data_IF_878621091015
#
_entry.id   IF_878621091015
#
_cell.length_a   1.000
_cell.length_b   1.000
_cell.length_c   1.000
_cell.angle_alpha   90.00
_cell.angle_beta   90.00
_cell.angle_gamma   90.00
#
_symmetry.space_group_name_H-M   'P 1'
#
loop_
_entity.id
_entity.type
_entity.pdbx_description
1 polymer ?
#
# COMPACT_ATOMS: atom_id res chain seq x y z
N UNK A 1 0.24 22.87 24.21
CA UNK A 1 -0.33 23.06 22.70
C UNK A 1 -0.44 22.03 22.02
N UNK A 2 -2.21 21.69 22.49
CA UNK A 2 -2.58 20.52 22.10
C UNK A 2 -2.57 20.48 19.82
N UNK A 3 -1.78 19.49 19.57
CA UNK A 3 -1.75 19.35 17.89
C UNK A 3 -2.83 19.03 17.56
N UNK A 4 -3.03 19.76 16.51
CA UNK A 4 -4.73 19.05 15.75
C UNK A 4 -4.96 17.92 15.58
N UNK A 5 -6.36 17.40 15.27
CA UNK A 5 -6.37 15.70 15.18
C UNK A 5 -6.21 15.99 14.06
N UNK A 6 -6.11 16.55 12.93
CA UNK A 6 -6.08 16.05 11.49
C UNK A 6 -4.27 16.12 11.16
N UNK A 7 -3.69 15.97 11.82
CA UNK A 7 -2.00 15.99 11.71
C UNK A 7 -1.40 14.60 12.95
N UNK A 8 -1.17 13.91 12.16
CA UNK A 8 -0.42 12.88 13.04
C UNK A 8 1.18 12.25 12.01
N UNK A 9 1.60 11.19 13.24
CA UNK A 9 2.86 10.48 12.90
C UNK A 9 2.35 8.90 11.78
N UNK A 10 2.67 8.76 10.73
CA UNK A 10 2.16 6.93 10.59
C UNK A 10 2.95 5.98 11.54
N UNK A 11 3.48 6.16 11.67
CA UNK A 11 4.56 5.50 12.79
C UNK A 11 2.60 5.24 14.37
N UNK A 12 2.24 6.42 14.45
CA UNK A 12 1.48 6.40 15.72
C UNK A 12 -0.25 5.25 14.75
N UNK A 13 -0.11 5.43 13.84
CA UNK A 13 -1.07 4.41 12.60
C UNK A 13 -0.81 3.10 12.53
N UNK A 14 0.09 2.56 12.77
CA UNK A 14 0.64 1.37 12.44
C UNK A 14 -0.54 0.61 12.76
N UNK A 15 -1.10 0.01 12.07
CA UNK A 15 -1.96 -1.84 12.73
C UNK A 15 -0.87 -2.89 12.83
N UNK A 16 -1.41 -3.97 13.65
CA UNK A 16 -0.26 -5.25 13.87
C UNK A 16 -0.15 -6.12 12.65
N UNK A 17 0.77 -6.77 13.09
CA UNK A 17 1.85 -7.32 12.13
C UNK A 17 0.85 -8.74 11.96
N UNK A 18 -0.56 -8.51 11.38
CA UNK A 18 -1.74 -9.96 11.28
C UNK A 18 -2.43 -9.80 9.90
N UNK A 19 -2.09 -8.34 9.15
CA UNK A 19 -2.85 -8.35 8.08
C UNK A 19 -2.70 -9.57 6.91
N UNK A 20 -4.10 -10.34 6.72
CA UNK A 20 -4.34 -11.58 5.83
C UNK A 20 -5.13 -11.39 5.05
N UNK A 21 -5.57 -12.81 4.19
CA UNK A 21 -6.91 -12.84 3.31
C UNK A 21 -7.26 -14.15 3.95
N UNK A 22 -8.71 -13.85 4.15
CA UNK A 22 -9.58 -15.03 5.07
C UNK A 22 -9.03 -16.50 3.76
N UNK A 23 -8.61 -17.53 4.70
CA UNK A 23 -8.45 -18.73 4.20
C UNK A 23 -6.68 -18.89 3.74
N UNK A 24 -5.94 -18.03 4.14
CA UNK A 24 -4.51 -18.19 4.28
C UNK A 24 -3.96 -17.39 5.35
N UNK A 25 -2.69 -18.33 5.37
CA UNK A 25 -1.89 -18.14 6.54
C UNK A 25 -0.50 -17.07 6.10
N UNK A 26 -0.44 -16.36 5.01
CA UNK A 26 -0.13 -15.18 4.22
C UNK A 26 0.09 -13.80 4.80
N UNK A 27 1.42 -13.69 5.52
CA UNK A 27 1.35 -12.10 6.24
C UNK A 27 1.48 -10.95 5.06
N UNK A 28 0.44 -10.18 4.81
CA UNK A 28 0.92 -9.36 3.86
C UNK A 28 1.84 -7.82 4.88
N UNK A 29 1.76 -6.59 3.77
CA UNK A 29 2.49 -5.87 4.60
C UNK A 29 1.86 -5.08 5.98
N UNK A 30 2.14 -4.59 6.90
CA UNK A 30 1.97 -3.41 7.92
C UNK A 30 1.76 -2.08 7.57
N UNK A 31 0.16 -2.27 7.34
CA UNK A 31 -0.87 -1.07 7.11
C UNK A 31 -0.01 0.15 7.87
N UNK A 32 -0.94 1.30 7.61
CA UNK A 32 -1.36 2.84 8.08
C UNK A 32 -1.70 3.47 7.05
N UNK A 33 -3.11 3.43 7.09
CA UNK A 33 -4.24 3.51 6.77
C UNK A 33 -4.45 5.31 7.02
N UNK A 34 -3.48 6.37 6.74
CA UNK A 34 -3.67 7.66 7.55
C UNK A 34 -4.69 8.36 7.24
N UNK A 35 -5.07 8.71 5.69
CA UNK A 35 -5.61 9.13 5.02
C UNK A 35 -6.98 8.93 5.91
N UNK A 36 -7.39 7.59 6.07
CA UNK A 36 -8.73 7.47 6.56
C UNK A 36 -8.86 7.43 8.20
N UNK A 37 -7.32 7.65 9.17
CA UNK A 37 -7.14 7.91 10.71
C UNK A 37 -6.96 9.20 10.66
N UNK A 38 -6.91 10.42 9.72
CA UNK A 38 -7.09 11.36 10.15
C UNK A 38 -8.10 12.38 9.04
N UNK A 39 -8.87 11.20 8.68
CA UNK A 39 -10.36 11.94 8.10
C UNK A 39 -10.33 12.45 6.66
N UNK A 40 -10.13 11.71 6.08
CA UNK A 40 -10.00 12.03 4.48
C UNK A 40 -11.15 10.85 4.08
N UNK A 41 -11.54 11.06 3.06
CA UNK A 41 -12.82 10.48 3.06
C UNK A 41 -13.19 9.90 1.49
N UNK A 42 -12.44 10.53 0.89
CA UNK A 42 -12.57 10.50 -0.97
C UNK A 42 -11.52 9.82 -1.41
N UNK A 43 -10.36 9.88 -0.47
CA UNK A 43 -8.90 9.24 -1.51
C UNK A 43 -8.58 8.61 -0.23
N UNK A 44 -7.95 7.21 -0.43
CA UNK A 44 -7.17 6.69 0.46
C UNK A 44 -5.67 6.37 0.46
N UNK A 45 -5.51 7.27 1.48
CA UNK A 45 -3.89 7.08 2.32
C UNK A 45 -3.37 6.46 2.88
N UNK A 46 -2.52 5.36 2.45
CA UNK A 46 -1.67 4.25 2.99
C UNK A 46 -0.29 4.46 3.23
N UNK A 47 0.50 4.30 4.31
CA UNK A 47 1.46 4.03 4.16
C UNK A 47 2.11 2.65 4.36
N UNK A 48 2.59 1.62 3.72
CA UNK A 48 2.58 0.33 3.75
C UNK A 48 3.79 -0.04 4.02
N UNK A 49 4.36 -0.89 5.06
CA UNK A 49 5.61 -0.99 5.73
C UNK A 49 5.77 -2.80 5.11
N UNK A 50 6.55 -3.04 3.69
CA UNK A 50 6.62 -4.22 3.20
C UNK A 50 7.93 -4.73 4.23
N UNK A 51 7.72 -6.10 4.63
CA UNK A 51 8.59 -7.10 5.52
C UNK A 51 9.22 -7.91 3.85
N UNK A 52 10.76 -8.21 3.95
CA UNK A 52 11.24 -9.28 2.84
C UNK A 52 10.39 -10.37 2.74
N UNK A 53 10.30 -10.77 1.42
CA UNK A 53 9.15 -11.87 1.23
C UNK A 53 7.36 -11.59 1.64
N UNK A 54 7.35 -10.70 1.75
CA UNK A 54 5.84 -10.69 1.95
C UNK A 54 5.71 -9.89 0.67
N UNK A 55 4.01 -9.42 0.05
CA UNK A 55 3.40 -8.46 -0.91
C UNK A 55 2.46 -7.93 -0.16
N UNK A 56 2.08 -6.75 -1.10
CA UNK A 56 1.28 -5.80 -0.37
C UNK A 56 -0.13 -6.24 -0.57
N UNK A 57 -0.65 -6.69 -1.32
CA UNK A 57 -2.24 -7.66 -2.27
C UNK A 57 -2.09 -8.79 -2.60
N UNK A 58 -3.18 -9.68 -2.84
CA UNK A 58 -3.19 -10.64 -4.29
C UNK A 58 -3.31 -10.35 -5.69
N UNK A 59 -2.18 -10.60 -6.43
CA UNK A 59 -2.63 -9.80 -8.04
C UNK A 59 -4.02 -9.84 -8.14
N UNK A 60 -4.00 -8.39 -8.49
CA UNK A 60 -5.46 -7.88 -9.11
C UNK A 60 -5.23 -6.68 -10.00
N UNK A 61 -6.45 -6.16 -10.39
CA UNK A 61 -6.22 -5.03 -11.47
C UNK A 61 -7.54 -4.59 -10.90
N UNK A 62 -7.71 -2.87 -11.12
CA UNK A 62 -8.54 -2.01 -10.39
C UNK A 62 -9.62 -2.07 -12.22
N UNK A 63 -10.80 -2.36 -11.15
CA UNK A 63 -11.91 -1.52 -12.59
C UNK A 63 -12.49 -0.34 -12.57
N UNK A 64 -12.64 0.21 -11.59
CA UNK A 64 -13.10 1.55 -11.56
C UNK A 64 -11.85 2.82 -10.75
N UNK A 65 -11.07 1.94 -9.62
CA UNK A 65 -10.40 2.98 -9.08
C UNK A 65 -9.33 3.36 -9.69
N UNK A 66 -8.81 4.23 -9.31
CA UNK A 66 -7.02 4.75 -9.63
C UNK A 66 -6.33 4.22 -8.59
N UNK A 67 -5.22 3.64 -8.49
CA UNK A 67 -4.28 2.93 -7.54
C UNK A 67 -2.96 3.68 -7.83
N UNK A 68 -2.03 3.35 -6.95
CA UNK A 68 -0.83 4.10 -7.25
C UNK A 68 0.38 3.63 -6.09
N UNK A 69 1.40 3.23 -6.53
CA UNK A 69 2.48 3.04 -5.27
C UNK A 69 3.78 4.35 -5.74
N UNK A 70 4.08 4.54 -4.19
CA UNK A 70 5.23 5.73 -4.29
C UNK A 70 6.58 5.06 -3.74
N UNK A 71 7.36 4.62 -3.87
CA UNK A 71 8.49 4.32 -2.78
C UNK A 71 9.71 5.03 -1.71
N UNK A 72 9.08 5.10 -0.56
CA UNK A 72 9.76 6.06 -0.09
C UNK A 72 10.87 5.62 0.72
N UNK A 73 11.15 4.74 1.19
CA UNK A 73 12.49 3.83 1.48
C UNK A 73 12.34 2.53 1.10
N UNK A 74 13.76 1.52 1.29
CA UNK A 74 13.70 0.35 0.39
C UNK A 74 13.90 0.20 -1.03
N UNK A 75 14.31 -1.37 -1.51
CA UNK A 75 14.39 -1.43 -2.58
C UNK A 75 12.95 -2.79 -2.95
N UNK A 76 11.77 -2.92 -2.92
CA UNK A 76 11.24 -3.30 -3.13
C UNK A 76 10.82 -4.24 -4.95
N UNK A 77 10.39 -5.17 -5.37
CA UNK A 77 10.01 -5.35 -6.56
C UNK A 77 8.50 -5.14 -6.37
N UNK A 78 8.23 -4.97 -7.89
CA UNK A 78 6.59 -4.46 -8.15
C UNK A 78 6.40 -5.91 -8.96
N UNK A 79 5.36 -6.28 -8.74
CA UNK A 79 5.02 -7.87 -9.70
C UNK A 79 3.52 -6.81 -10.66
N UNK A 80 4.05 -7.13 -12.18
CA UNK A 80 2.98 -6.44 -13.28
C UNK A 80 3.16 -7.61 -14.11
N UNK A 81 1.92 -8.36 -14.52
CA UNK A 81 1.37 -9.11 -15.83
C UNK A 81 2.27 -10.23 -15.45
N UNK A 82 2.48 -11.09 -14.49
CA UNK A 82 3.84 -12.41 -14.80
C UNK A 82 5.47 -11.48 -14.33
N UNK A 83 5.68 -10.52 -14.34
CA UNK A 83 6.85 -9.35 -14.82
C UNK A 83 7.21 -9.10 -12.93
N UNK A 84 8.44 -9.31 -12.60
CA UNK A 84 8.59 -8.59 -11.64
C UNK A 84 10.11 -7.29 -11.85
N UNK A 85 9.46 -6.01 -11.26
CA UNK A 85 10.41 -4.81 -11.86
C UNK A 85 11.16 -4.34 -10.50
N UNK A 86 12.04 -4.10 -10.35
CA UNK A 86 12.92 -3.75 -9.21
C UNK A 86 12.48 -2.18 -8.83
N UNK A 87 11.99 -1.80 -7.74
CA UNK A 87 11.76 -0.39 -7.74
C UNK A 87 12.96 0.01 -6.59
N UNK A 88 12.98 1.56 -6.31
CA UNK A 88 14.23 2.12 -5.57
C UNK A 88 13.55 3.46 -5.03
N UNK A 89 14.16 4.33 -3.93
CA UNK A 89 13.39 5.21 -3.40
C UNK A 89 13.00 6.35 -4.76
N UNK A 90 11.83 6.82 -4.81
CA UNK A 90 11.33 7.97 -5.40
C UNK A 90 10.81 7.53 -6.89
N UNK A 91 11.03 6.01 -7.09
CA UNK A 91 10.32 5.26 -7.75
C UNK A 91 8.49 5.40 -7.87
N UNK A 92 8.01 5.90 -8.73
CA UNK A 92 6.32 5.86 -9.10
C UNK A 92 5.62 4.94 -9.69
N UNK A 93 4.93 4.43 -9.41
CA UNK A 93 3.84 3.10 -10.38
C UNK A 93 2.44 3.50 -10.28
N UNK A 94 1.82 3.74 -11.34
CA UNK A 94 0.34 4.16 -11.54
C UNK A 94 -0.33 2.81 -12.34
N UNK A 95 -1.50 2.61 -11.79
CA UNK A 95 -2.06 1.74 -11.93
C UNK A 95 -3.52 2.22 -12.29
N UNK A 96 -4.16 2.98 -13.88
CA UNK A 96 -5.09 3.60 -14.21
C UNK A 96 -6.27 2.05 -14.07
N UNK A 97 -7.68 3.18 -14.13
CA UNK A 97 -8.76 2.41 -13.92
C UNK A 97 -9.24 1.85 -14.97
N UNK A 98 -10.03 0.49 -15.19
CA UNK A 98 -10.47 -0.44 -16.00
C UNK A 98 -9.49 -1.04 -16.82
N UNK A 99 -7.99 -0.68 -17.10
CA UNK A 99 -7.02 -1.46 -17.59
C UNK A 99 -6.82 -2.68 -17.85
N UNK A 100 -7.03 -3.24 -16.87
CA UNK A 100 -6.15 -4.76 -16.20
C UNK A 100 -5.03 -5.12 -15.92
N UNK A 101 -4.48 -4.25 -15.51
CA UNK A 101 -2.92 -4.27 -15.39
C UNK A 101 -2.96 -4.48 -14.33
N UNK A 102 -2.29 -6.42 -13.75
CA UNK A 102 -2.59 -6.86 -13.05
C UNK A 102 -1.27 -6.55 -11.85
N UNK A 103 -1.09 -6.65 -10.93
CA UNK A 103 -0.32 -6.18 -9.79
C UNK A 103 -0.50 -6.36 -8.33
N UNK A 104 0.92 -6.87 -7.89
CA UNK A 104 0.66 -6.67 -6.46
C UNK A 104 2.26 -5.98 -5.72
#
# INVERSE_FOLDING_TARGET
MNRPSFIGHYLDFLDDDDAHYPGSDELLSIGSAVGKKLGLKKIGIHIETLLPGRRTSWPHAESEEEEFGFVIEGNPDVWIDGTLHALKPGDFVAFPSGTGIAHT
#
